data_IF_919918257329
#
_entry.id   IF_919918257329
#
_cell.length_a   1.000
_cell.length_b   1.000
_cell.length_c   1.000
_cell.angle_alpha   90.00
_cell.angle_beta   90.00
_cell.angle_gamma   90.00
#
_symmetry.space_group_name_H-M   'P 1'
#
loop_
_entity.id
_entity.type
_entity.pdbx_description
1 polymer ?
#
# COMPACT_ATOMS: atom_id res chain seq x y z
N UNK A 1 10.40 -15.04 16.97
CA UNK A 1 9.12 -14.99 17.48
C UNK A 1 8.35 -14.37 16.63
N UNK A 2 7.60 -14.68 15.66
CA UNK A 2 6.94 -13.94 14.59
C UNK A 2 6.31 -12.89 14.82
N UNK A 3 6.33 -11.98 14.43
CA UNK A 3 5.74 -10.65 14.90
C UNK A 3 4.10 -10.61 14.25
N UNK A 4 3.05 -10.40 14.54
CA UNK A 4 1.16 -9.81 14.86
C UNK A 4 1.02 -8.35 14.79
N UNK A 5 -0.05 -8.09 14.24
CA UNK A 5 -0.82 -7.08 14.51
C UNK A 5 -2.15 -7.13 14.83
N UNK A 6 -2.67 -6.65 15.89
CA UNK A 6 -3.91 -6.51 16.11
C UNK A 6 -5.03 -5.48 15.16
N UNK A 7 -5.54 -5.72 14.52
CA UNK A 7 -6.43 -4.77 13.47
C UNK A 7 -7.36 -4.00 14.30
N UNK A 8 -7.78 -4.32 15.34
CA UNK A 8 -9.11 -4.23 15.77
C UNK A 8 -9.35 -4.37 17.44
N UNK A 9 -9.10 -3.56 18.63
CA UNK A 9 -9.38 -3.50 19.97
C UNK A 9 -10.04 -2.35 20.59
N UNK A 10 -10.83 -2.43 21.53
CA UNK A 10 -11.44 -2.10 22.44
C UNK A 10 -10.88 -1.22 23.82
N UNK A 11 -9.55 -0.92 23.31
CA UNK A 11 -9.00 -0.81 24.37
C UNK A 11 -9.06 0.51 25.46
N UNK A 12 -10.37 1.20 24.73
CA UNK A 12 -10.66 2.68 25.62
C UNK A 12 -12.17 1.91 26.91
N UNK A 13 -12.19 0.61 26.53
CA UNK A 13 -13.30 -0.09 27.19
C UNK A 13 -13.17 0.06 28.56
N UNK A 14 -14.23 -0.08 29.86
CA UNK A 14 -13.98 -0.03 30.68
C UNK A 14 -13.37 -1.32 31.54
N UNK A 15 -13.20 -2.39 30.82
CA UNK A 15 -12.81 -3.74 30.97
C UNK A 15 -11.56 -3.96 30.79
N UNK A 16 -11.06 -2.90 30.34
CA UNK A 16 -9.56 -2.58 31.09
C UNK A 16 -9.10 -1.65 31.89
N UNK A 17 -9.39 -1.07 32.10
CA UNK A 17 -9.09 0.71 32.41
C UNK A 17 -8.65 -0.47 34.15
N UNK A 18 -8.34 -1.27 34.54
CA UNK A 18 -7.94 -1.48 35.86
C UNK A 18 -6.36 -1.79 35.21
N UNK A 19 -6.19 -2.93 34.58
CA UNK A 19 -4.80 -3.37 34.08
C UNK A 19 -4.38 -3.41 32.36
N UNK A 20 -5.00 -2.42 31.95
CA UNK A 20 -4.42 -1.99 30.39
C UNK A 20 -2.57 -2.12 30.02
N UNK A 21 -2.07 -1.86 31.16
CA UNK A 21 -0.73 -1.72 31.10
C UNK A 21 -0.34 -3.08 31.20
N UNK A 22 -0.37 -4.43 32.02
CA UNK A 22 -0.41 -5.49 31.83
C UNK A 22 -0.62 -6.53 31.03
N UNK A 23 -2.04 -5.74 30.05
CA UNK A 23 -2.52 -6.70 28.58
C UNK A 23 -1.65 -5.93 27.71
N UNK A 24 -0.74 -4.62 27.47
CA UNK A 24 -0.04 -4.32 26.77
C UNK A 24 1.36 -5.40 26.48
N UNK A 25 1.82 -5.04 27.84
CA UNK A 25 2.79 -6.08 28.43
C UNK A 25 2.31 -7.44 27.96
N UNK A 26 1.63 -7.93 27.99
CA UNK A 26 1.43 -9.81 27.61
C UNK A 26 1.26 -9.18 26.22
N UNK A 27 1.06 -8.54 25.13
CA UNK A 27 0.61 -8.39 24.00
C UNK A 27 1.95 -8.63 23.37
N UNK A 28 3.24 -7.47 24.00
CA UNK A 28 4.17 -7.57 23.61
C UNK A 28 4.90 -8.71 23.76
N UNK A 29 4.87 -9.63 25.29
CA UNK A 29 5.39 -10.75 25.02
C UNK A 29 4.70 -12.05 24.14
N UNK A 30 3.97 -11.68 23.79
CA UNK A 30 2.93 -13.13 22.63
C UNK A 30 3.71 -12.71 21.34
N UNK A 31 4.63 -11.57 21.14
CA UNK A 31 4.70 -11.14 19.43
C UNK A 31 3.49 -10.21 19.34
N UNK A 32 3.20 -9.69 19.74
CA UNK A 32 2.47 -8.50 19.32
C UNK A 32 3.17 -7.19 19.10
N UNK A 33 2.99 -6.69 17.86
CA UNK A 33 4.23 -5.39 17.23
C UNK A 33 3.01 -4.43 17.14
N UNK A 34 1.80 -4.32 16.82
CA UNK A 34 0.80 -3.15 16.73
C UNK A 34 -0.80 -3.57 17.42
N UNK A 35 -1.14 -2.63 17.74
CA UNK A 35 -2.72 -2.95 18.03
C UNK A 35 -3.13 -1.23 17.46
N UNK A 36 -4.26 -1.71 16.91
CA UNK A 36 -4.82 -0.47 16.48
C UNK A 36 -6.28 -0.11 17.30
N UNK A 37 -6.12 0.58 18.47
CA UNK A 37 -7.59 0.56 19.28
C UNK A 37 -8.66 1.77 18.71
N UNK A 38 -9.31 0.97 18.87
CA UNK A 38 -10.90 1.22 18.17
C UNK A 38 -12.09 2.22 18.65
N UNK A 39 -12.18 3.53 18.22
CA UNK A 39 -13.36 4.05 18.65
C UNK A 39 -14.92 3.93 18.52
N UNK A 40 -15.54 4.02 19.46
CA UNK A 40 -17.29 3.82 19.00
C UNK A 40 -17.86 4.79 19.03
N UNK A 41 -17.41 6.31 19.43
CA UNK A 41 -17.99 7.60 19.85
C UNK A 41 -17.30 8.33 20.13
N UNK A 42 -16.67 9.29 19.78
CA UNK A 42 -16.24 10.64 19.67
C UNK A 42 -15.13 10.73 21.29
N UNK A 43 -15.79 10.72 22.10
CA UNK A 43 -15.61 10.92 23.68
C UNK A 43 -14.47 9.71 23.48
N UNK A 44 -15.05 8.20 22.54
CA UNK A 44 -13.68 7.22 23.17
C UNK A 44 -12.49 7.25 21.66
N UNK A 45 -12.51 7.73 20.92
CA UNK A 45 -11.89 8.82 19.80
C UNK A 45 -10.71 9.75 20.59
N UNK A 46 -11.34 10.39 21.04
CA UNK A 46 -9.94 11.96 22.24
C UNK A 46 -9.26 10.56 23.46
N UNK A 47 -10.02 9.58 23.98
CA UNK A 47 -9.13 8.76 24.55
C UNK A 47 -8.25 7.70 24.00
N UNK A 48 -9.04 7.25 23.05
CA UNK A 48 -7.70 5.89 22.01
C UNK A 48 -6.93 7.07 21.56
N UNK A 49 -7.02 8.16 20.93
CA UNK A 49 -5.91 9.37 20.61
C UNK A 49 -4.58 9.71 21.86
N UNK A 50 -5.33 9.84 22.92
CA UNK A 50 -4.08 9.92 24.08
C UNK A 50 -3.46 8.86 24.56
N UNK A 51 -4.11 7.55 24.16
CA UNK A 51 -3.57 6.38 24.57
C UNK A 51 -2.61 5.63 23.15
N UNK A 52 -2.89 6.40 21.96
CA UNK A 52 -2.12 5.46 21.22
C UNK A 52 -0.40 7.02 21.18
N UNK A 53 -0.80 8.22 21.75
CA UNK A 53 0.09 9.36 22.12
C UNK A 53 1.18 8.86 22.62
N UNK A 54 0.80 8.12 23.69
CA UNK A 54 1.78 7.00 25.17
C UNK A 54 2.18 6.26 24.86
N UNK A 55 1.99 5.00 24.45
CA UNK A 55 2.35 3.85 23.97
C UNK A 55 2.76 3.37 21.93
N UNK A 56 4.08 3.46 21.65
CA UNK A 56 4.40 2.87 20.76
C UNK A 56 3.49 1.69 19.52
N UNK A 57 3.57 0.90 20.43
CA UNK A 57 2.16 0.09 19.68
C UNK A 57 0.86 0.40 19.32
N UNK A 58 0.60 1.45 19.90
CA UNK A 58 -0.98 1.80 19.71
C UNK A 58 -0.80 2.87 18.44
N UNK A 59 -1.98 2.57 17.47
CA UNK A 59 -2.62 3.61 16.74
C UNK A 59 -3.88 3.23 17.22
N UNK A 60 -4.57 4.70 16.50
CA UNK A 60 -5.90 5.20 17.26
C UNK A 60 -6.84 4.97 15.90
N UNK A 61 -8.22 4.67 15.74
CA UNK A 61 -9.14 5.14 14.79
C UNK A 61 -10.10 6.07 15.48
N UNK A 62 -11.29 7.15 14.89
CA UNK A 62 -11.99 8.06 15.28
C UNK A 62 -13.14 8.00 14.36
N UNK A 63 -14.24 7.54 14.82
CA UNK A 63 -15.63 7.70 14.21
C UNK A 63 -16.48 7.19 15.21
N UNK A 64 -18.16 6.96 14.68
CA UNK A 64 -19.34 6.72 15.39
C UNK A 64 -19.54 5.68 14.66
N UNK A 65 -19.61 4.80 15.73
CA UNK A 65 -20.32 3.03 15.58
C UNK A 65 -21.81 3.00 15.15
N UNK A 66 -22.13 2.01 14.33
CA UNK A 66 -23.64 2.23 14.17
C UNK A 66 -24.51 2.06 14.86
N UNK A 67 -24.36 1.26 16.22
CA UNK A 67 -25.12 2.04 17.14
C UNK A 67 -25.96 2.96 17.62
N UNK A 68 -24.68 4.19 17.87
CA UNK A 68 -24.38 5.26 17.90
C UNK A 68 -24.66 6.55 16.84
N UNK A 69 -25.10 6.14 15.65
CA UNK A 69 -24.90 7.08 14.15
C UNK A 69 -26.15 8.17 14.00
N UNK A 70 -27.27 8.10 15.61
CA UNK A 70 -27.59 9.35 16.09
C UNK A 70 -27.33 10.39 16.30
N UNK A 71 -25.97 9.81 17.02
CA UNK A 71 -25.03 11.15 17.40
C UNK A 71 -24.26 11.70 15.98
N UNK A 72 -24.24 11.36 15.22
CA UNK A 72 -23.61 11.98 14.04
C UNK A 72 -24.58 13.20 13.50
N UNK A 73 -23.79 14.34 13.77
CA UNK A 73 -25.06 15.86 13.14
C UNK A 73 -23.72 16.71 12.81
N UNK A 74 -23.90 17.95 12.21
CA UNK A 74 -22.89 18.70 11.79
C UNK A 74 -21.96 19.51 12.80
N UNK A 75 -22.35 19.00 14.33
CA UNK A 75 -22.09 20.25 15.23
C UNK A 75 -22.49 19.03 16.07
N UNK A 76 -21.54 18.02 16.61
CA UNK A 76 -21.63 16.89 17.53
C UNK A 76 -21.08 17.25 18.98
N UNK A 77 -22.83 17.42 19.22
CA UNK A 77 -22.70 17.21 20.85
C UNK A 77 -23.92 15.85 21.09
N UNK A 78 -24.16 15.07 22.16
CA UNK A 78 -25.00 14.73 23.10
C UNK A 78 -26.01 13.94 22.94
N UNK A 79 -25.54 12.72 23.41
CA UNK A 79 -26.50 11.34 24.18
C UNK A 79 -27.34 10.47 23.28
N UNK A 80 -26.79 9.09 24.19
CA UNK A 80 -27.42 7.81 24.40
C UNK A 80 -28.42 6.98 23.23
N UNK A 81 -28.13 6.07 23.19
CA UNK A 81 -28.84 4.74 23.06
C UNK A 81 -30.36 4.39 22.78
N UNK A 82 -30.08 4.70 21.35
CA UNK A 82 -31.54 4.21 20.86
C UNK A 82 -30.95 3.63 19.20
N UNK A 83 -31.00 1.65 18.93
CA UNK A 83 -30.61 1.21 18.20
C UNK A 83 -30.71 2.18 16.93
N UNK A 84 -29.86 3.30 16.10
CA UNK A 84 -30.17 4.34 15.19
C UNK A 84 -30.98 3.28 13.77
N UNK A 85 -31.70 4.11 13.82
CA UNK A 85 -32.30 3.88 12.16
C UNK A 85 -31.55 3.47 11.10
N UNK A 86 -31.41 2.50 10.52
CA UNK A 86 -31.54 1.82 8.63
C UNK A 86 -30.85 3.19 8.44
N UNK A 87 -32.16 4.52 7.97
CA UNK A 87 -31.45 5.56 7.53
C UNK A 87 -30.70 6.54 7.69
N UNK A 88 -30.57 6.73 9.15
CA UNK A 88 -29.46 7.30 9.94
C UNK A 88 -27.98 6.43 9.83
N UNK A 89 -28.35 5.05 10.20
CA UNK A 89 -26.87 4.06 9.84
C UNK A 89 -26.33 4.24 8.42
N UNK A 90 -26.76 4.69 7.30
CA UNK A 90 -26.20 4.86 6.26
C UNK A 90 -26.04 6.25 5.97
N UNK A 91 -27.04 7.11 6.26
CA UNK A 91 -25.97 8.48 6.29
C UNK A 91 -24.73 8.82 6.69
N UNK A 92 -25.05 8.53 8.07
CA UNK A 92 -23.69 8.86 8.69
C UNK A 92 -22.55 7.86 8.62
N UNK A 93 -22.74 6.25 7.50
CA UNK A 93 -21.46 5.93 7.20
C UNK A 93 -21.26 6.35 6.03
N UNK A 94 -21.81 6.99 5.05
CA UNK A 94 -21.38 8.19 4.07
C UNK A 94 -20.97 9.31 3.97
N UNK A 95 -21.37 10.00 5.41
CA UNK A 95 -20.36 11.37 5.71
C UNK A 95 -19.26 10.82 6.30
N UNK A 96 -19.50 9.88 7.38
CA UNK A 96 -17.72 9.36 7.53
C UNK A 96 -16.92 9.13 6.37
N UNK A 97 -17.50 8.12 5.15
CA UNK A 97 -16.66 8.00 4.41
C UNK A 97 -16.19 9.26 3.53
N UNK A 98 -16.58 9.86 3.63
CA UNK A 98 -16.30 11.43 2.31
C UNK A 98 -15.92 11.98 3.58
N UNK A 99 -15.59 11.93 4.68
CA UNK A 99 -14.80 13.05 5.44
C UNK A 99 -13.26 11.68 5.33
N UNK A 100 -13.54 10.71 5.65
CA UNK A 100 -12.39 9.88 5.77
C UNK A 100 -11.32 10.11 4.16
N UNK A 101 -12.19 10.27 3.00
CA UNK A 101 -11.86 10.42 1.50
C UNK A 101 -11.01 11.99 1.50
N UNK A 102 -11.67 12.71 1.93
CA UNK A 102 -10.80 14.73 2.13
C UNK A 102 -9.91 14.74 3.33
N UNK A 103 -9.56 13.60 4.05
CA UNK A 103 -8.46 13.42 4.71
C UNK A 103 -7.86 12.06 4.77
N UNK A 104 -7.65 11.73 3.89
CA UNK A 104 -6.94 10.79 2.99
C UNK A 104 -6.35 9.48 4.22
N UNK A 105 -7.64 9.09 5.02
CA UNK A 105 -7.63 7.72 5.91
C UNK A 105 -8.39 6.87 5.31
N UNK A 106 -7.94 5.52 5.73
CA UNK A 106 -8.43 4.50 5.29
C UNK A 106 -9.82 4.18 6.41
N UNK A 107 -10.91 3.82 5.85
CA UNK A 107 -12.12 3.82 6.97
C UNK A 107 -12.10 2.19 7.43
N UNK A 108 -12.58 1.70 9.01
CA UNK A 108 -12.39 0.81 10.02
C UNK A 108 -14.29 0.52 9.67
N UNK A 109 -14.70 -0.08 9.08
CA UNK A 109 -16.51 -0.67 9.25
C UNK A 109 -16.80 -1.76 9.38
N UNK A 110 -17.74 -1.40 10.57
CA UNK A 110 -18.54 -2.64 11.41
C UNK A 110 -19.58 -2.63 10.25
N UNK A 111 -20.13 -4.57 10.49
CA UNK A 111 -21.29 -4.75 9.77
C UNK A 111 -21.08 -6.17 10.38
N UNK A 112 -22.69 -6.26 10.70
CA UNK A 112 -23.52 -7.54 10.84
C UNK A 112 -24.76 -7.60 10.68
N UNK A 113 -24.96 -8.40 10.21
CA UNK A 113 -26.65 -9.04 8.97
C UNK A 113 -26.90 -8.23 8.02
N UNK A 114 -25.58 -6.99 7.51
CA UNK A 114 -26.71 -5.88 6.42
C UNK A 114 -25.20 -5.81 5.56
N UNK A 115 -24.36 -6.99 4.95
CA UNK A 115 -23.52 -6.84 4.41
C UNK A 115 -24.02 -6.12 2.71
N UNK A 116 -24.86 -7.01 1.84
CA UNK A 116 -25.22 -6.46 1.10
C UNK A 116 -25.45 -4.74 0.82
N UNK A 117 -26.36 -4.15 1.76
CA UNK A 117 -26.86 -2.94 2.29
C UNK A 117 -25.42 -2.12 2.27
N UNK A 118 -24.33 -2.32 3.05
CA UNK A 118 -23.12 -1.84 3.49
C UNK A 118 -22.27 -1.54 1.85
N UNK A 119 -22.11 -2.87 1.39
CA UNK A 119 -21.86 -2.78 0.10
C UNK A 119 -21.77 -1.95 -1.07
N UNK A 120 -23.49 -2.08 -1.25
CA UNK A 120 -24.44 -1.19 -2.37
C UNK A 120 -23.59 0.51 -1.65
N UNK A 121 -23.33 1.08 -0.54
CA UNK A 121 -23.58 2.06 0.08
C UNK A 121 -21.65 2.46 -0.42
N UNK A 122 -20.72 1.84 0.23
CA UNK A 122 -19.73 1.77 -0.44
C UNK A 122 -19.16 1.85 -1.58
N UNK A 123 -20.25 0.80 -2.69
CA UNK A 123 -20.06 1.25 -4.04
C UNK A 123 -20.37 2.65 -4.62
N UNK A 124 -21.74 3.01 -3.87
CA UNK A 124 -21.95 4.74 -4.40
C UNK A 124 -20.98 6.04 -3.96
N UNK A 125 -19.98 5.54 -3.05
CA UNK A 125 -19.16 6.05 -2.69
C UNK A 125 -17.40 6.55 -3.50
N UNK A 126 -17.40 4.98 -4.09
CA UNK A 126 -16.22 4.87 -4.60
C UNK A 126 -15.72 5.88 -5.69
N UNK A 127 -15.23 6.02 -5.78
CA UNK A 127 -13.23 5.25 -5.00
C UNK A 127 -13.17 5.68 -3.69
N UNK A 128 -12.62 4.40 -3.50
CA UNK A 128 -12.10 4.63 -1.83
C UNK A 128 -10.28 4.70 -1.79
N UNK A 129 -9.65 5.11 -1.92
CA UNK A 129 -8.50 5.66 -2.77
C UNK A 129 -7.48 4.79 -1.17
N UNK A 130 -7.84 5.56 -0.16
CA UNK A 130 -6.83 4.90 0.91
C UNK A 130 -7.39 3.85 1.51
N UNK A 131 -8.50 3.23 0.68
CA UNK A 131 -9.25 1.66 1.14
C UNK A 131 -9.74 1.59 2.78
N UNK A 132 -9.60 0.37 3.07
CA UNK A 132 -10.30 0.21 4.72
C UNK A 132 -10.29 -1.09 4.64
N UNK A 133 -10.78 -1.31 5.72
CA UNK A 133 -11.16 -2.92 6.49
C UNK A 133 -12.55 -2.95 6.33
N UNK A 134 -13.05 -4.00 6.68
CA UNK A 134 -14.43 -4.82 7.28
C UNK A 134 -14.38 -5.48 8.13
N UNK A 135 -13.96 -5.12 9.12
CA UNK A 135 -13.71 -5.66 10.21
C UNK A 135 -14.70 -6.77 10.74
N UNK A 136 -14.16 -7.66 11.86
CA UNK A 136 -15.01 -9.20 12.15
C UNK A 136 -15.63 -9.58 10.94
N UNK A 137 -15.23 -9.42 10.48
CA UNK A 137 -16.20 -10.69 8.81
C UNK A 137 -16.58 -11.72 9.27
N UNK A 138 -17.66 -12.05 8.92
CA UNK A 138 -18.44 -13.16 8.74
C UNK A 138 -19.68 -13.53 7.36
N UNK A 139 -19.13 -12.66 6.73
CA UNK A 139 -20.12 -12.78 5.18
C UNK A 139 -20.25 -14.14 4.72
N UNK A 140 -20.77 -13.88 3.26
CA UNK A 140 -20.51 -15.53 1.81
C UNK A 140 -19.04 -14.90 1.21
N UNK A 141 -18.94 -16.16 0.56
CA UNK A 141 -18.04 -15.57 -0.30
C UNK A 141 -18.39 -14.96 -1.23
N UNK A 142 -19.14 -14.45 -1.77
CA UNK A 142 -19.85 -13.66 -2.75
C UNK A 142 -19.44 -11.87 -2.21
N UNK A 143 -20.30 -11.78 -0.75
CA UNK A 143 -19.81 -10.80 -0.19
C UNK A 143 -18.44 -10.49 0.27
N UNK A 144 -17.57 -11.30 0.32
CA UNK A 144 -16.18 -11.47 0.52
C UNK A 144 -15.35 -10.99 -0.64
N UNK A 145 -15.84 -11.25 -2.11
CA UNK A 145 -15.49 -10.54 -3.03
C UNK A 145 -16.02 -9.44 -3.61
N UNK A 146 -17.08 -8.50 -3.85
CA UNK A 146 -17.52 -7.92 -3.95
C UNK A 146 -16.83 -6.52 -3.03
N UNK A 147 -16.37 -7.00 -1.42
CA UNK A 147 -15.68 -6.04 -0.40
C UNK A 147 -14.46 -6.02 -0.93
N UNK A 148 -13.62 -6.93 -1.37
CA UNK A 148 -12.39 -6.82 -1.66
C UNK A 148 -12.48 -6.25 -3.35
N UNK A 149 -13.12 -6.24 -4.27
CA UNK A 149 -12.77 -5.46 -5.46
C UNK A 149 -13.03 -4.04 -5.32
N UNK A 150 -14.12 -3.44 -3.83
CA UNK A 150 -14.00 -2.51 -3.62
C UNK A 150 -12.74 -1.65 -2.81
N UNK A 151 -11.67 -2.44 -3.20
CA UNK A 151 -10.12 -2.25 -2.42
C UNK A 151 -10.22 -2.46 -1.19
N UNK A 152 -11.14 -2.92 -0.30
CA UNK A 152 -10.80 -3.34 0.85
C UNK A 152 -10.53 -4.61 1.69
N UNK A 153 -10.44 -4.85 2.68
CA UNK A 153 -9.70 -5.77 3.13
C UNK A 153 -10.38 -6.44 4.51
N UNK A 154 -10.74 -7.86 4.64
CA UNK A 154 -11.20 -8.30 5.49
C UNK A 154 -10.85 -8.49 7.55
N UNK A 155 -11.32 -8.26 8.45
CA UNK A 155 -10.70 -8.57 9.40
C UNK A 155 -10.95 -10.15 9.93
N UNK A 156 -9.99 -10.84 10.22
CA UNK A 156 -10.59 -11.92 10.52
C UNK A 156 -10.42 -12.18 12.21
N UNK A 157 -11.48 -11.99 13.05
CA UNK A 157 -11.23 -11.84 14.32
C UNK A 157 -11.39 -13.57 15.34
N UNK A 158 -11.62 -14.03 16.48
CA UNK A 158 -11.34 -14.80 17.07
C UNK A 158 -12.65 -16.34 16.49
N UNK A 159 -13.86 -15.88 16.19
CA UNK A 159 -14.83 -16.61 15.50
C UNK A 159 -13.97 -17.46 14.33
N UNK A 160 -13.02 -17.36 13.87
CA UNK A 160 -11.90 -18.15 13.36
C UNK A 160 -11.73 -19.64 14.07
N UNK A 161 -11.41 -19.78 14.94
CA UNK A 161 -11.14 -20.60 15.91
C UNK A 161 -12.30 -22.07 16.36
N UNK A 162 -13.82 -20.92 16.46
CA UNK A 162 -14.94 -21.43 16.76
C UNK A 162 -14.98 -23.25 16.37
N UNK A 163 -15.43 -24.05 17.09
CA UNK A 163 -15.52 -25.91 16.22
C UNK A 163 -16.96 -25.24 15.10
N UNK A 164 -18.20 -24.44 15.17
CA UNK A 164 -18.86 -24.16 14.22
C UNK A 164 -18.51 -23.56 13.21
N UNK A 165 -17.34 -23.13 13.15
CA UNK A 165 -17.08 -21.80 12.17
C UNK A 165 -16.70 -22.37 10.92
N UNK A 166 -17.28 -23.40 10.26
CA UNK A 166 -16.64 -24.23 8.91
C UNK A 166 -16.93 -23.30 7.90
N UNK A 167 -18.23 -22.63 7.39
CA UNK A 167 -18.62 -21.69 6.46
C UNK A 167 -17.65 -20.72 6.37
N UNK A 168 -17.18 -19.98 7.36
CA UNK A 168 -15.92 -18.89 7.79
C UNK A 168 -15.01 -19.24 6.89
N UNK A 169 -14.39 -20.68 7.91
CA UNK A 169 -13.13 -20.86 6.76
C UNK A 169 -13.14 -21.53 5.81
N UNK A 170 -14.08 -21.71 4.77
CA UNK A 170 -14.22 -22.26 3.92
C UNK A 170 -14.10 -20.87 3.30
N UNK A 171 -15.33 -19.85 3.11
CA UNK A 171 -14.68 -18.86 2.37
C UNK A 171 -13.53 -18.13 2.68
N UNK A 172 -12.75 -18.29 3.95
CA UNK A 172 -11.30 -17.49 3.80
C UNK A 172 -10.34 -18.18 2.90
N UNK A 173 -10.73 -19.69 3.08
CA UNK A 173 -10.03 -20.64 2.44
C UNK A 173 -10.01 -20.75 0.98
N UNK A 174 -10.97 -20.37 -0.06
CA UNK A 174 -11.46 -20.61 -1.64
C UNK A 174 -11.56 -19.31 -1.65
N UNK A 175 -12.09 -17.90 -1.49
CA UNK A 175 -12.65 -16.70 -2.08
C UNK A 175 -11.74 -15.17 -1.46
N UNK A 176 -10.76 -15.54 -0.96
CA UNK A 176 -10.29 -14.26 -0.52
C UNK A 176 -8.80 -14.37 -0.65
N UNK A 177 -8.20 -13.54 -1.12
CA UNK A 177 -6.14 -13.63 -1.10
C UNK A 177 -5.76 -12.97 -0.09
N UNK A 178 -4.94 -13.90 0.33
CA UNK A 178 -4.07 -13.86 1.93
C UNK A 178 -3.99 -12.19 1.77
N UNK A 179 -3.38 -11.34 1.00
CA UNK A 179 -2.98 -9.77 0.86
C UNK A 179 -4.25 -9.21 1.05
N UNK A 180 -5.52 -9.48 1.27
CA UNK A 180 -7.08 -9.16 1.87
C UNK A 180 -7.18 -9.27 3.07
N UNK A 181 -6.37 -10.17 3.79
CA UNK A 181 -6.78 -10.51 5.31
C UNK A 181 -6.09 -9.94 6.60
N UNK A 182 -6.48 -8.96 7.66
CA UNK A 182 -6.10 -8.50 8.49
C UNK A 182 -6.58 -9.78 9.58
N UNK A 183 -5.67 -9.24 10.92
CA UNK A 183 -6.01 -10.08 11.99
C UNK A 183 -6.37 -9.38 13.24
N UNK A 184 -7.10 -9.78 13.77
CA UNK A 184 -7.73 -9.01 14.75
C UNK A 184 -8.87 -9.59 16.39
N UNK A 185 -8.43 -8.71 17.09
CA UNK A 185 -8.92 -9.89 18.44
C UNK A 185 -11.19 -9.16 18.71
N UNK A 186 -10.65 -8.05 17.95
CA UNK A 186 -12.03 -7.38 18.58
C UNK A 186 -12.19 -7.73 20.55
N UNK A 187 -11.05 -7.04 21.39
CA UNK A 187 -10.98 -7.33 22.05
C UNK A 187 -11.46 -6.25 23.27
N UNK A 188 -12.95 -5.89 24.21
CA UNK A 188 -11.99 -7.37 25.25
C UNK A 188 -13.37 -8.37 24.62
N UNK A 189 -14.51 -8.71 23.41
CA UNK A 189 -15.16 -9.40 23.22
C UNK A 189 -14.84 -10.77 22.41
N UNK A 190 -15.49 -11.62 22.09
CA UNK A 190 -15.58 -13.03 21.30
C UNK A 190 -14.40 -13.96 21.05
N UNK A 191 -13.65 -13.60 22.63
CA UNK A 191 -12.26 -14.36 22.92
C UNK A 191 -12.46 -16.06 22.03
N UNK A 192 -11.44 -15.94 21.61
CA UNK A 192 -10.72 -17.34 20.35
C UNK A 192 -11.65 -18.93 21.57
N UNK A 193 -11.79 -19.67 20.43
CA UNK A 193 -12.26 -20.62 21.62
C UNK A 193 -11.13 -21.30 22.51
N UNK A 194 -9.69 -21.35 22.45
CA UNK A 194 -9.51 -21.77 23.37
C UNK A 194 -9.31 -21.01 24.70
N UNK A 195 -9.83 -19.72 24.82
CA UNK A 195 -10.05 -18.92 25.57
C UNK A 195 -11.61 -18.58 26.06
N UNK A 196 -12.32 -19.15 25.31
CA UNK A 196 -13.78 -19.14 25.44
C UNK A 196 -14.46 -18.60 26.92
N UNK A 197 -15.02 -17.55 26.97
CA UNK A 197 -15.62 -17.48 28.30
C UNK A 197 -14.99 -16.27 29.20
N UNK A 198 -13.95 -16.16 28.81
CA UNK A 198 -12.48 -15.11 29.28
C UNK A 198 -13.19 -13.47 28.60
N UNK A 199 -12.31 -12.75 29.45
CA UNK A 199 -12.14 -11.27 28.23
C UNK A 199 -11.38 -11.66 27.73
N UNK A 200 -11.44 -11.18 26.71
CA UNK A 200 -10.47 -11.44 25.72
C UNK A 200 -9.45 -10.09 25.43
N UNK A 201 -7.92 -10.01 24.78
CA UNK A 201 -7.34 -9.44 24.80
C UNK A 201 -6.67 -9.73 23.83
N UNK A 202 -5.34 -8.78 23.53
CA UNK A 202 -4.68 -8.75 22.18
C UNK A 202 -4.01 -9.59 21.96
N UNK A 203 -3.46 -10.54 22.89
CA UNK A 203 -2.23 -11.31 22.75
C UNK A 203 -2.69 -12.57 22.49
N UNK A 204 -4.27 -12.56 22.39
CA UNK A 204 -4.87 -13.85 22.00
C UNK A 204 -5.04 -14.01 20.00
N UNK A 205 -4.62 -12.50 19.51
CA UNK A 205 -4.44 -12.62 17.90
C UNK A 205 -3.96 -14.07 17.02
N UNK A 206 -2.68 -14.56 18.25
CA UNK A 206 -2.08 -15.39 17.90
C UNK A 206 -2.93 -16.89 17.73
N UNK A 207 -4.07 -16.90 18.71
CA UNK A 207 -4.73 -17.69 18.40
C UNK A 207 -5.59 -18.06 16.58
N UNK A 208 -5.72 -16.73 16.24
CA UNK A 208 -6.35 -16.71 15.22
C UNK A 208 -5.83 -16.94 14.43
N UNK A 209 -4.56 -16.62 14.15
CA UNK A 209 -3.18 -16.41 13.28
C UNK A 209 -3.07 -18.07 13.08
N UNK A 210 -2.60 -18.80 13.91
CA UNK A 210 -2.69 -20.24 14.12
C UNK A 210 -4.04 -21.14 13.71
N UNK A 211 -5.68 -20.54 13.78
CA UNK A 211 -6.82 -21.41 13.24
C UNK A 211 -6.32 -20.82 11.49
N UNK A 212 -6.45 -19.56 10.99
CA UNK A 212 -5.77 -19.36 9.93
C UNK A 212 -5.19 -20.11 8.83
N UNK A 213 -3.74 -20.33 9.54
CA UNK A 213 -2.94 -21.25 8.91
C UNK A 213 -3.01 -22.59 8.81
N UNK A 214 -3.75 -22.84 9.74
CA UNK A 214 -4.62 -24.40 9.85
C UNK A 214 -5.36 -24.80 8.41
N UNK A 215 -6.62 -23.03 8.36
CA UNK A 215 -7.52 -23.20 7.31
C UNK A 215 -7.31 -23.24 5.83
N UNK A 216 -5.56 -21.91 5.85
CA UNK A 216 -4.83 -21.92 4.76
C UNK A 216 -4.15 -23.44 4.59
N UNK A 217 -3.25 -24.55 5.19
CA UNK A 217 -2.64 -25.42 4.86
C UNK A 217 -1.61 -24.89 4.57
N UNK A 218 -1.10 -23.58 4.94
CA UNK A 218 0.39 -23.09 5.14
C UNK A 218 1.07 -22.48 6.85
N UNK A 219 2.09 -21.98 6.34
CA UNK A 219 2.84 -21.97 8.17
C UNK A 219 2.34 -20.51 8.81
N UNK A 220 2.16 -21.02 10.22
CA UNK A 220 2.20 -20.11 10.79
C UNK A 220 2.68 -17.82 10.57
N UNK A 221 4.42 -18.78 10.26
CA UNK A 221 5.54 -16.89 9.99
C UNK A 221 4.62 -17.01 8.14
N UNK A 222 4.37 -17.67 7.33
CA UNK A 222 3.62 -16.87 6.20
C UNK A 222 2.52 -15.98 6.75
N UNK A 223 1.28 -16.80 7.01
CA UNK A 223 0.32 -16.15 7.64
C UNK A 223 0.60 -14.20 8.13
N UNK A 224 1.41 -14.54 9.54
CA UNK A 224 2.05 -13.43 9.89
C UNK A 224 2.64 -12.42 9.46
N UNK A 225 3.90 -12.46 8.63
CA UNK A 225 4.35 -11.95 7.52
C UNK A 225 3.38 -10.78 6.53
N UNK A 226 2.15 -11.71 5.81
CA UNK A 226 1.49 -11.49 5.15
C UNK A 226 0.19 -9.90 6.04
N UNK A 227 -0.18 -10.90 6.98
CA UNK A 227 -1.18 -9.97 7.41
C UNK A 227 -0.95 -8.87 8.39
N UNK A 228 0.38 -8.98 8.68
CA UNK A 228 1.43 -7.71 9.48
C UNK A 228 1.69 -6.64 8.34
N UNK A 229 2.18 -7.10 7.15
CA UNK A 229 2.08 -6.20 6.02
C UNK A 229 1.05 -5.50 5.64
N UNK A 230 -0.15 -6.28 5.40
CA UNK A 230 -1.14 -5.64 5.09
C UNK A 230 -2.13 -4.89 6.57
N UNK A 231 -1.90 -5.05 7.24
CA UNK A 231 -2.32 -4.09 8.62
C UNK A 231 -1.12 -2.67 8.72
N UNK A 232 -0.16 -2.67 8.51
CA UNK A 232 0.78 -1.94 8.45
C UNK A 232 0.66 -1.19 7.07
N UNK A 233 0.63 -1.63 6.40
CA UNK A 233 0.36 -0.48 4.93
C UNK A 233 -1.13 -0.06 5.07
N UNK A 234 -2.12 -0.73 5.25
CA UNK A 234 -3.26 0.22 5.34
C UNK A 234 -3.27 0.81 6.65
N UNK A 235 -2.92 1.18 7.93
CA UNK A 235 -3.02 1.70 8.72
C UNK A 235 -1.35 2.39 8.87
N UNK A 236 -0.48 2.47 7.98
CA UNK A 236 0.41 3.63 8.19
C UNK A 236 1.24 3.06 9.42
N UNK A 237 1.18 2.10 10.27
CA UNK A 237 2.24 1.40 10.84
C UNK A 237 3.56 1.44 11.42
N UNK A 238 3.99 2.21 10.24
CA UNK A 238 5.82 2.47 10.14
C UNK A 238 6.33 0.58 9.93
N UNK A 239 5.66 0.08 8.32
CA UNK A 239 6.37 -0.82 8.18
C UNK A 239 8.24 0.27 7.60
N UNK A 240 8.90 -0.50 8.79
CA UNK A 240 10.49 -0.28 8.60
C UNK A 240 10.61 -0.65 6.78
N UNK A 241 11.01 -0.09 6.40
CA UNK A 241 11.40 0.08 4.78
C UNK A 241 12.60 -0.80 4.84
N UNK A 242 13.05 -2.01 4.74
CA UNK A 242 14.31 -2.26 4.63
C UNK A 242 15.07 -1.78 3.64
N UNK A 243 16.44 -1.61 4.04
CA UNK A 243 16.89 -0.70 3.07
C UNK A 243 17.47 -0.94 1.98
N UNK A 244 17.14 -2.66 1.93
CA UNK A 244 17.78 -3.64 0.43
C UNK A 244 16.36 -3.28 -0.08
N UNK A 245 15.01 -3.03 -0.22
CA UNK A 245 13.93 -2.32 -1.35
C UNK A 245 14.04 -1.26 -1.41
N UNK A 246 14.63 -0.07 -0.92
CA UNK A 246 15.03 0.69 -1.57
C UNK A 246 16.15 1.12 -2.02
N UNK A 247 17.64 0.18 -1.30
CA UNK A 247 18.41 0.36 -2.90
C UNK A 247 19.11 -1.25 -3.23
N UNK A 248 19.39 -1.49 -4.05
CA UNK A 248 19.71 -2.57 -4.25
C UNK A 248 21.04 -2.54 -5.46
N UNK A 249 21.90 -3.63 -5.88
CA UNK A 249 23.11 -3.58 -6.04
C UNK A 249 23.33 -4.74 -7.19
N UNK A 250 23.03 -4.01 -8.48
CA UNK A 250 22.91 -5.07 -9.71
C UNK A 250 24.23 -4.95 -10.55
N UNK A 251 25.51 -5.78 -10.31
CA UNK A 251 26.37 -5.54 -11.18
C UNK A 251 27.91 -4.64 -10.19
N UNK A 252 27.73 -3.18 -10.78
CA UNK A 252 28.68 -2.66 -10.42
C UNK A 252 28.09 -1.51 -9.99
N UNK A 253 26.77 -1.27 -10.14
CA UNK A 253 25.75 -0.38 -10.08
C UNK A 253 24.86 -0.24 -8.91
N UNK A 254 24.29 0.94 -8.59
CA UNK A 254 23.02 1.32 -7.23
C UNK A 254 21.99 1.47 -8.10
N UNK A 255 20.80 0.84 -7.33
CA UNK A 255 19.61 1.08 -7.91
C UNK A 255 19.00 1.35 -7.02
N UNK A 256 18.30 2.46 -7.13
CA UNK A 256 17.27 3.38 -6.03
C UNK A 256 15.50 2.99 -6.29
N UNK A 257 14.70 3.05 -5.77
CA UNK A 257 13.59 3.07 -5.24
C UNK A 257 12.97 3.64 -4.96
N UNK A 258 11.77 4.50 -5.53
CA UNK A 258 11.31 5.46 -5.36
C UNK A 258 9.91 5.43 -4.66
N UNK A 259 9.75 4.45 -5.58
CA UNK A 259 7.59 4.83 -5.86
C UNK A 259 7.56 3.07 -6.42
N UNK A 260 5.96 3.14 -5.82
CA UNK A 260 5.27 1.52 -6.23
C UNK A 260 4.19 2.19 -7.64
N UNK A 261 4.14 3.61 -7.38
CA UNK A 261 3.16 4.44 -8.33
C UNK A 261 3.97 4.23 -9.42
N UNK A 262 2.75 4.29 -10.80
CA UNK A 262 3.03 4.42 -12.08
C UNK A 262 2.31 5.13 -13.28
N UNK A 263 2.11 5.47 -14.14
CA UNK A 263 1.18 6.33 -15.11
C UNK A 263 1.14 4.94 -15.88
N UNK A 264 1.53 4.00 -15.66
CA UNK A 264 1.26 2.91 -16.71
C UNK A 264 1.42 1.91 -16.36
N UNK A 265 0.00 0.66 -16.81
CA UNK A 265 0.14 -0.49 -16.56
C UNK A 265 0.10 -1.21 -17.47
N UNK A 266 1.36 -1.50 -18.00
CA UNK A 266 2.13 -2.52 -19.06
C UNK A 266 2.00 -3.73 -19.68
N UNK A 267 1.52 -4.67 -20.50
CA UNK A 267 1.21 -5.64 -20.61
C UNK A 267 2.31 -6.61 -19.86
N UNK A 268 3.55 -6.18 -20.16
CA UNK A 268 5.17 -6.84 -19.84
C UNK A 268 5.25 -6.16 -18.50
N UNK A 269 4.47 -5.76 -17.96
CA UNK A 269 4.94 -5.18 -16.30
C UNK A 269 5.59 -6.46 -15.75
N UNK A 270 6.96 -6.05 -15.34
CA UNK A 270 6.75 -7.03 -13.82
C UNK A 270 6.55 -7.27 -12.71
N UNK A 271 5.70 -5.48 -12.55
CA UNK A 271 4.58 -5.65 -11.30
C UNK A 271 3.65 -6.23 -11.05
N UNK A 272 2.83 -6.64 -12.55
CA UNK A 272 1.87 -8.10 -12.16
C UNK A 272 2.33 -8.86 -12.17
N UNK A 273 4.04 -9.46 -12.33
CA UNK A 273 4.13 -11.01 -12.58
C UNK A 273 5.26 -11.33 -11.54
N UNK A 274 6.10 -10.55 -10.55
CA UNK A 274 7.33 -10.71 -10.15
C UNK A 274 7.84 -9.52 -9.07
N UNK A 275 7.48 -9.58 -8.38
CA UNK A 275 8.03 -8.68 -6.96
C UNK A 275 9.47 -9.00 -6.55
N UNK A 276 9.92 -9.82 -6.59
CA UNK A 276 11.39 -10.06 -6.30
C UNK A 276 12.45 -10.12 -7.78
N UNK A 277 13.69 -9.50 -7.47
CA UNK A 277 14.86 -9.37 -8.49
C UNK A 277 15.86 -10.17 -7.58
N UNK A 278 16.30 -11.68 -7.96
CA UNK A 278 17.41 -12.34 -6.76
C UNK A 278 16.66 -12.74 -5.49
N UNK A 279 17.33 -11.80 -4.60
CA UNK A 279 16.77 -11.73 -3.44
C UNK A 279 16.25 -10.21 -3.16
N UNK A 280 16.46 -9.45 -3.71
CA UNK A 280 15.77 -7.99 -3.26
C UNK A 280 14.15 -8.26 -3.79
N UNK A 281 13.24 -7.76 -2.52
CA UNK A 281 12.09 -7.16 -2.96
C UNK A 281 11.71 -5.87 -3.13
N UNK A 282 11.59 -5.85 -4.77
CA UNK A 282 10.93 -4.07 -5.57
C UNK A 282 10.03 -3.54 -5.02
N UNK A 283 9.19 -4.37 -4.26
CA UNK A 283 7.63 -4.05 -3.59
C UNK A 283 7.82 -2.77 -2.29
N UNK A 284 7.71 -1.85 -2.52
CA UNK A 284 7.81 -0.75 -1.01
C UNK A 284 6.87 -1.18 -0.46
N UNK A 285 6.94 -1.17 0.59
CA UNK A 285 5.50 -1.35 1.78
C UNK A 285 4.96 0.17 1.45
N UNK A 286 5.80 1.31 1.92
CA UNK A 286 5.40 2.31 1.81
C UNK A 286 6.86 3.52 0.88
N UNK A 287 6.20 4.90 0.29
CA UNK A 287 6.82 5.48 -0.73
C UNK A 287 8.06 6.09 0.98
N UNK A 288 9.33 5.89 0.21
CA UNK A 288 10.59 6.08 1.85
C UNK A 288 11.06 8.08 1.07
N UNK A 289 11.00 8.18 2.57
CA UNK A 289 11.35 9.49 2.70
C UNK A 289 12.97 10.18 1.77
N UNK A 290 13.35 10.52 1.47
CA UNK A 290 14.49 11.39 1.08
C UNK A 290 15.78 10.87 1.88
N UNK A 291 15.53 11.12 3.34
CA UNK A 291 16.26 10.44 4.52
C UNK A 291 16.74 8.88 4.05
N UNK A 292 15.61 8.32 4.04
CA UNK A 292 15.68 6.83 4.22
C UNK A 292 16.20 6.26 3.02
N UNK A 293 16.22 6.91 1.63
CA UNK A 293 17.08 6.66 0.72
C UNK A 293 17.94 6.80 0.73
N UNK A 294 18.63 7.98 1.35
CA UNK A 294 19.99 8.13 2.10
C UNK A 294 20.86 7.60 2.83
N UNK A 295 19.77 7.10 3.46
CA UNK A 295 20.41 6.09 4.61
C UNK A 295 20.76 4.43 4.19
N UNK A 296 19.83 4.01 3.03
CA UNK A 296 19.65 3.20 1.97
C UNK A 296 20.98 3.02 1.12
N UNK A 297 21.70 4.04 0.52
CA UNK A 297 22.29 4.42 -0.29
C UNK A 297 23.96 3.76 0.41
N UNK A 298 24.01 4.37 2.21
CA UNK A 298 25.16 4.10 2.87
C UNK A 298 26.67 4.89 2.76
N UNK A 299 27.55 4.63 3.12
CA UNK A 299 28.65 5.71 3.31
C UNK A 299 29.51 5.74 2.17
N UNK A 300 29.32 4.67 0.78
CA UNK A 300 30.83 4.93 -0.04
C UNK A 300 29.56 5.05 -1.55
N UNK A 301 28.65 6.17 -1.37
CA UNK A 301 27.95 5.87 -2.73
C UNK A 301 28.74 5.99 -3.84
N UNK A 302 30.32 7.09 -4.17
CA UNK A 302 31.06 7.05 -4.62
C UNK A 302 31.70 5.81 -5.49
N UNK A 303 31.16 4.54 -4.89
CA UNK A 303 31.96 3.47 -5.06
C UNK A 303 31.52 2.99 -6.05
N UNK A 304 30.32 2.98 -6.86
CA UNK A 304 29.22 2.47 -7.70
C UNK A 304 29.94 3.10 -9.08
N UNK A 305 29.70 2.62 -9.93
CA UNK A 305 29.94 2.64 -11.55
C UNK A 305 28.94 3.78 -11.81
N UNK A 306 27.61 3.20 -11.68
CA UNK A 306 26.56 4.39 -11.27
C UNK A 306 25.36 4.24 -10.81
N UNK A 307 24.76 5.29 -10.03
CA UNK A 307 23.51 5.71 -9.52
C UNK A 307 22.42 6.17 -10.05
N UNK A 308 21.32 4.74 -9.68
CA UNK A 308 20.04 4.69 -11.17
C UNK A 308 18.85 4.76 -10.14
N UNK A 309 18.27 5.95 -10.08
CA UNK A 309 16.82 6.55 -9.90
C UNK A 309 16.14 5.30 -10.78
N UNK A 310 15.54 3.91 -10.10
CA UNK A 310 14.84 3.35 -10.84
C UNK A 310 13.42 2.87 -9.80
N UNK A 311 12.73 2.07 -10.33
CA UNK A 311 11.66 1.02 -9.41
C UNK A 311 10.85 0.30 -10.22
N UNK A 312 9.70 -0.03 -9.15
CA UNK A 312 8.10 -0.61 -9.53
C UNK A 312 7.81 0.16 -10.15
N UNK A 313 7.44 1.49 -10.26
CA UNK A 313 7.04 2.64 -10.87
C UNK A 313 7.68 3.68 -11.68
N UNK A 314 7.06 5.07 -11.80
CA UNK A 314 7.17 6.10 -12.22
C UNK A 314 8.32 7.25 -11.18
N UNK A 315 9.29 6.94 -11.46
CA UNK A 315 10.30 7.83 -10.50
C UNK A 315 9.68 8.97 -10.40
N UNK A 316 9.65 9.75 -11.21
CA UNK A 316 9.24 11.66 -11.26
C UNK A 316 7.99 11.80 -10.76
N UNK A 317 6.76 10.89 -10.23
CA UNK A 317 6.32 11.05 -9.46
C UNK A 317 6.62 11.90 -8.15
N UNK A 318 7.70 11.44 -8.00
CA UNK A 318 8.23 11.44 -6.61
C UNK A 318 9.56 12.82 -6.86
N UNK A 319 9.05 13.69 -7.32
CA UNK A 319 10.33 14.28 -7.76
C UNK A 319 11.23 15.21 -6.76
N UNK A 320 10.66 15.92 -5.77
CA UNK A 320 10.95 16.34 -4.80
C UNK A 320 12.06 15.53 -4.02
N UNK A 321 11.78 14.38 -3.54
CA UNK A 321 12.68 13.43 -2.93
C UNK A 321 13.89 13.11 -4.24
N UNK A 322 13.30 13.03 -5.51
CA UNK A 322 14.62 12.78 -6.75
C UNK A 322 15.69 13.72 -6.90
N UNK A 323 15.10 15.33 -6.96
CA UNK A 323 15.72 16.24 -6.60
C UNK A 323 16.94 16.43 -5.52
N UNK A 324 16.20 16.26 -3.98
CA UNK A 324 16.69 16.31 -3.02
C UNK A 324 17.98 14.89 -3.06
N UNK A 325 18.18 13.70 -3.60
CA UNK A 325 18.84 12.89 -3.25
C UNK A 325 19.97 13.10 -4.36
N UNK A 326 19.48 13.14 -5.62
CA UNK A 326 20.51 13.61 -7.05
C UNK A 326 21.51 14.55 -6.15
N UNK A 327 21.06 16.29 -5.71
CA UNK A 327 21.54 16.96 -5.31
C UNK A 327 23.15 16.14 -4.13
N UNK A 328 22.13 15.23 -3.20
CA UNK A 328 23.45 15.00 -2.24
C UNK A 328 24.16 14.00 -3.10
N UNK A 329 23.79 13.10 -3.58
CA UNK A 329 24.24 12.03 -4.67
C UNK A 329 25.64 12.44 -5.39
N UNK A 330 25.14 14.21 -6.22
CA UNK A 330 26.38 14.90 -6.63
C UNK A 330 27.51 15.35 -5.82
N UNK A 331 27.05 16.09 -4.42
CA UNK A 331 27.89 16.49 -3.27
C UNK A 331 28.87 15.39 -2.71
N UNK A 332 28.34 13.99 -3.05
CA UNK A 332 29.22 12.74 -2.51
C UNK A 332 29.81 12.02 -3.70
N UNK A 333 29.98 12.59 -4.64
CA UNK A 333 31.43 12.27 -5.52
C UNK A 333 30.64 11.13 -6.28
N UNK A 334 29.42 11.33 -6.85
CA UNK A 334 28.77 10.14 -7.68
C UNK A 334 29.16 11.05 -8.98
N UNK A 335 29.91 9.80 -9.46
CA UNK A 335 30.59 10.22 -11.03
C UNK A 335 29.20 10.22 -12.09
N UNK A 336 28.22 9.35 -11.89
CA UNK A 336 27.14 9.08 -13.00
C UNK A 336 25.86 9.01 -12.02
N UNK A 337 24.92 9.32 -12.39
CA UNK A 337 23.20 9.39 -12.01
C UNK A 337 22.93 9.20 -13.15
N UNK A 338 21.59 8.70 -13.08
CA UNK A 338 20.67 7.94 -14.37
C UNK A 338 19.24 7.57 -13.69
N UNK A 339 18.59 8.44 -14.21
CA UNK A 339 17.38 8.08 -14.24
C UNK A 339 16.33 7.35 -14.99
N UNK A 340 15.96 6.59 -14.56
CA UNK A 340 14.98 5.62 -15.26
C UNK A 340 13.35 6.06 -15.09
N UNK A 341 12.39 6.61 -16.97
CA UNK A 341 11.09 7.03 -16.60
C UNK A 341 10.43 6.41 -17.84
N UNK A 342 9.07 6.50 -17.47
CA UNK A 342 8.31 6.71 -19.23
C UNK A 342 8.42 7.62 -19.57
N UNK A 343 8.98 8.70 -19.14
CA UNK A 343 8.84 9.97 -19.99
C UNK A 343 7.64 10.94 -19.68
N UNK A 344 6.69 10.71 -18.48
CA UNK A 344 5.67 11.41 -18.50
C UNK A 344 5.79 12.32 -17.39
N UNK A 345 7.28 13.15 -16.60
CA UNK A 345 7.45 13.76 -16.10
C UNK A 345 6.64 15.31 -15.89
N UNK A 346 6.98 15.52 -17.20
CA UNK A 346 6.07 17.04 -17.43
C UNK A 346 4.62 16.87 -17.34
N UNK A 347 4.01 16.11 -17.98
CA UNK A 347 2.41 15.55 -17.58
C UNK A 347 1.95 15.83 -16.22
N UNK A 348 3.01 14.97 -15.11
CA UNK A 348 2.27 14.48 -14.01
C UNK A 348 2.89 15.84 -12.78
N UNK A 349 3.39 16.90 -13.60
CA UNK A 349 3.69 18.24 -12.38
C UNK A 349 2.70 19.59 -13.36
N UNK A 350 2.19 19.15 -14.35
CA UNK A 350 1.56 20.21 -15.21
C UNK A 350 2.65 21.16 -15.27
N UNK A 351 4.15 20.88 -16.07
CA UNK A 351 5.22 22.05 -16.56
C UNK A 351 6.43 21.07 -16.32
N UNK A 352 7.24 21.76 -17.77
CA UNK A 352 8.65 20.79 -17.71
C UNK A 352 9.58 20.97 -16.00
N UNK A 353 10.09 19.56 -16.40
CA UNK A 353 10.63 19.28 -15.09
C UNK A 353 12.08 19.16 -15.63
N UNK A 354 12.56 19.58 -16.87
CA UNK A 354 13.93 18.91 -17.32
C UNK A 354 15.14 19.33 -16.91
N UNK A 355 14.51 21.18 -16.60
CA UNK A 355 15.92 21.62 -16.01
C UNK A 355 16.27 21.48 -15.03
N UNK A 356 15.40 21.07 -13.90
CA UNK A 356 15.54 20.47 -12.35
C UNK A 356 16.46 19.70 -12.81
N UNK A 357 15.56 18.40 -13.45
CA UNK A 357 16.29 16.96 -13.45
C UNK A 357 18.01 17.20 -14.11
N UNK A 358 18.18 18.21 -15.42
CA UNK A 358 19.90 18.32 -15.35
C UNK A 358 20.56 18.60 -14.47
N UNK A 359 19.93 19.39 -13.35
CA UNK A 359 20.79 19.79 -12.27
C UNK A 359 21.31 18.63 -11.50
N UNK A 360 21.01 17.74 -11.06
CA UNK A 360 21.37 16.26 -10.58
C UNK A 360 21.32 14.77 -11.06
N UNK A 361 21.03 14.63 -12.27
CA UNK A 361 21.06 13.59 -13.20
C UNK A 361 22.03 13.55 -14.36
N UNK A 362 22.36 13.24 -14.71
CA UNK A 362 23.63 12.70 -16.41
C UNK A 362 23.18 12.06 -17.36
N UNK A 363 22.33 10.69 -17.24
CA UNK A 363 21.64 10.15 -18.28
C UNK A 363 20.14 10.25 -17.74
N UNK A 364 19.05 10.12 -18.60
CA UNK A 364 17.81 9.88 -18.65
C UNK A 364 17.68 8.81 -19.61
N UNK A 365 16.94 7.48 -19.38
CA UNK A 365 16.10 6.62 -19.71
C UNK A 365 14.79 6.48 -20.19
N UNK A 366 14.41 6.67 -21.13
CA UNK A 366 13.09 6.86 -21.21
C UNK A 366 12.76 5.48 -21.79
N UNK A 367 11.43 4.74 -21.36
CA UNK A 367 10.44 3.71 -21.29
C UNK A 367 9.33 3.74 -22.68
N UNK A 368 10.21 4.25 -24.05
CA UNK A 368 9.37 4.38 -24.98
C UNK A 368 8.49 3.29 -25.35
N UNK A 369 9.07 1.85 -25.35
CA UNK A 369 7.74 0.86 -25.61
C UNK A 369 7.61 0.38 -27.05
N UNK A 370 7.55 1.75 -27.93
CA UNK A 370 6.31 1.68 -29.21
C UNK A 370 6.61 2.56 -30.12
N UNK A 371 6.51 2.47 -31.04
CA UNK A 371 6.82 3.23 -32.25
C UNK A 371 5.08 4.38 -32.14
N UNK A 372 4.35 4.19 -32.00
CA UNK A 372 2.81 5.14 -32.57
C UNK A 372 1.83 5.06 -31.29
N UNK A 373 1.37 6.00 -31.21
CA UNK A 373 0.09 6.18 -30.07
C UNK A 373 -1.07 4.87 -29.70
N UNK A 374 -1.33 4.75 -30.87
CA UNK A 374 -2.35 3.29 -31.07
C UNK A 374 -1.61 2.00 -30.18
N UNK A 375 -0.14 1.88 -30.88
CA UNK A 375 0.80 0.52 -29.92
C UNK A 375 1.08 0.98 -28.91
N UNK A 376 1.80 2.45 -28.24
CA UNK A 376 1.32 2.69 -27.29
C UNK A 376 0.58 2.57 -25.94
N UNK A 377 -0.48 3.06 -26.49
CA UNK A 377 -1.98 2.85 -25.80
C UNK A 377 -2.01 1.55 -25.30
N UNK A 378 -1.93 0.66 -26.49
CA UNK A 378 -2.61 -0.63 -26.15
C UNK A 378 -1.40 -1.84 -25.58
N UNK A 379 -0.22 -1.60 -25.33
CA UNK A 379 0.82 -2.28 -25.03
C UNK A 379 1.48 -1.47 -23.56
N UNK A 380 1.24 0.07 -23.52
CA UNK A 380 1.43 0.50 -21.99
C UNK A 380 0.85 0.86 -20.80
N UNK A 381 -1.05 0.97 -21.54
CA UNK A 381 -1.85 1.18 -20.75
C UNK A 381 -1.58 2.41 -19.65
N UNK A 382 -1.38 3.56 -19.95
CA UNK A 382 -2.17 5.03 -19.69
C UNK A 382 -2.77 5.02 -18.79
N UNK A 383 -2.69 5.64 -17.48
CA UNK A 383 -4.02 5.52 -16.61
C UNK A 383 -5.02 6.49 -16.83
N UNK A 384 -4.64 7.81 -17.69
CA UNK A 384 -5.30 8.89 -17.93
C UNK A 384 -4.67 9.12 -19.25
N UNK A 385 -5.64 10.06 -19.97
CA UNK A 385 -5.32 10.48 -21.26
C UNK A 385 -4.29 11.30 -21.77
N UNK A 386 -4.00 12.30 -20.43
CA UNK A 386 -2.79 12.96 -20.22
C UNK A 386 -1.30 12.35 -20.67
N UNK A 387 -1.14 11.17 -19.86
CA UNK A 387 0.32 10.46 -20.16
C UNK A 387 0.28 9.46 -21.30
N UNK A 388 0.20 9.86 -22.94
CA UNK A 388 0.02 9.74 -23.72
C UNK A 388 1.26 9.36 -24.84
N UNK A 389 1.71 9.03 -25.84
CA UNK A 389 2.53 8.87 -26.28
C UNK A 389 3.34 9.92 -26.93
N UNK A 390 2.40 11.38 -27.56
CA UNK A 390 3.15 12.28 -27.67
C UNK A 390 3.74 13.01 -26.61
N UNK A 391 3.76 12.64 -25.71
CA UNK A 391 3.57 13.61 -24.00
C UNK A 391 5.11 12.65 -23.86
N UNK A 392 5.70 11.65 -24.38
CA UNK A 392 6.55 10.95 -24.09
C UNK A 392 7.64 11.90 -25.01
N UNK A 393 7.26 11.54 -26.14
CA UNK A 393 8.52 11.74 -27.26
C UNK A 393 8.54 13.49 -27.18
N UNK A 394 7.79 14.59 -26.43
CA UNK A 394 7.97 15.68 -26.25
C UNK A 394 8.90 15.99 -24.46
N UNK A 395 8.83 14.89 -23.51
CA UNK A 395 9.96 14.95 -22.93
C UNK A 395 11.55 14.06 -23.23
N UNK A 396 11.50 13.06 -24.04
CA UNK A 396 12.66 13.07 -24.69
C UNK A 396 13.12 13.76 -25.29
N UNK A 397 12.37 14.79 -26.27
CA UNK A 397 13.28 16.04 -26.85
C UNK A 397 13.42 17.12 -26.05
N UNK A 398 13.21 18.16 -25.12
CA UNK A 398 13.06 18.18 -24.08
C UNK A 398 14.62 18.09 -23.43
N UNK A 399 14.05 16.82 -22.96
CA UNK A 399 14.97 16.14 -21.96
C UNK A 399 16.89 16.05 -22.87
N UNK A 400 16.84 15.68 -24.14
CA UNK A 400 17.97 15.71 -24.66
C UNK A 400 18.31 17.26 -24.92
N UNK A 401 17.88 18.10 -25.28
CA UNK A 401 18.16 19.28 -25.17
C UNK A 401 18.81 20.31 -23.98
N UNK A 402 18.37 19.65 -23.08
CA UNK A 402 19.46 19.79 -21.44
C UNK A 402 19.77 19.19 -20.57
N UNK A 403 19.94 17.77 -21.16
CA UNK A 403 20.85 16.72 -19.97
C UNK A 403 21.88 16.20 -21.38
N UNK A 404 22.76 15.96 -20.76
CA UNK A 404 23.95 15.17 -21.28
C UNK A 404 24.01 14.01 -22.34
N UNK A 405 22.77 12.97 -22.01
CA UNK A 405 22.57 11.39 -22.46
C UNK A 405 21.44 11.51 -22.42
N UNK A 406 20.56 10.64 -23.29
CA UNK A 406 19.16 10.79 -23.34
C UNK A 406 19.39 8.73 -24.29
N UNK A 407 18.49 8.09 -23.81
CA UNK A 407 18.35 6.86 -24.22
C UNK A 407 16.68 6.60 -23.97
N UNK A 408 16.27 6.22 -25.41
CA UNK A 408 14.84 5.35 -25.46
C UNK A 408 15.32 4.32 -25.87
N UNK A 409 14.42 3.42 -24.43
CA UNK A 409 14.18 1.93 -24.52
C UNK A 409 13.00 1.26 -24.84
N UNK A 410 13.27 -0.25 -25.48
CA UNK A 410 11.61 -0.90 -25.35
C UNK A 410 11.97 -2.07 -24.97
N UNK A 411 11.17 -3.16 -24.27
CA UNK A 411 11.07 -4.42 -23.80
C UNK A 411 10.94 -5.25 -25.28
N UNK A 412 11.65 -6.00 -25.14
CA UNK A 412 11.63 -7.45 -26.38
C UNK A 412 10.36 -8.30 -25.96
N UNK A 413 9.36 -7.72 -25.96
CA UNK A 413 8.02 -8.24 -25.62
C UNK A 413 7.54 -8.42 -27.17
N UNK A 414 6.82 -9.46 -26.86
CA UNK A 414 6.24 -9.86 -28.25
C UNK A 414 4.70 -8.61 -28.39
N UNK A 415 4.63 -8.13 -29.63
CA UNK A 415 4.14 -7.03 -30.17
C UNK A 415 4.19 -5.36 -29.99
N UNK A 416 5.71 -5.49 -29.57
CA UNK A 416 6.87 -4.42 -29.79
C UNK A 416 7.77 -4.68 -31.16
N UNK A 417 7.44 -3.41 -31.86
CA UNK A 417 7.69 -3.51 -33.13
C UNK A 417 9.57 -2.60 -32.60
N UNK A 418 10.72 -3.68 -32.54
CA UNK A 418 11.94 -2.84 -31.77
C UNK A 418 12.65 -2.12 -33.03
N UNK A 419 12.44 -2.44 -33.99
CA UNK A 419 13.08 -1.65 -35.12
C UNK A 419 12.35 -0.48 -35.66
N UNK A 420 11.16 -0.29 -35.42
CA UNK A 420 10.26 0.88 -35.52
C UNK A 420 10.67 2.15 -34.32
N UNK A 421 10.94 1.11 -33.17
CA UNK A 421 10.97 1.71 -32.12
C UNK A 421 12.63 2.26 -32.40
N UNK A 422 13.32 2.03 -32.49
CA UNK A 422 14.79 1.66 -33.18
C UNK A 422 15.22 3.27 -33.69
N UNK A 423 14.37 3.21 -34.80
CA UNK A 423 14.34 4.20 -35.86
C UNK A 423 13.57 5.36 -35.65
N UNK A 424 12.18 5.69 -35.06
CA UNK A 424 11.70 6.69 -34.09
C UNK A 424 12.90 7.28 -32.94
N UNK A 425 13.41 6.29 -32.23
CA UNK A 425 14.38 7.11 -31.58
C UNK A 425 15.44 7.62 -32.04
N UNK A 426 16.13 7.32 -32.90
CA UNK A 426 17.77 7.52 -33.39
C UNK A 426 17.72 8.26 -34.51
N UNK A 427 16.23 8.42 -35.51
CA UNK A 427 16.58 9.09 -36.91
C UNK A 427 15.48 10.17 -36.66
N UNK A 428 14.81 10.04 -35.58
CA UNK A 428 13.24 11.02 -35.56
C UNK A 428 13.71 11.78 -34.13
N UNK A 429 13.85 11.25 -33.13
CA UNK A 429 14.50 12.13 -32.00
C UNK A 429 15.64 12.18 -31.45
N UNK A 430 16.79 11.38 -32.62
CA UNK A 430 18.33 11.70 -32.59
C UNK A 430 18.98 11.36 -30.55
N UNK A 431 18.55 10.42 -30.46
CA UNK A 431 18.71 9.90 -29.41
C UNK A 431 19.04 8.42 -29.04
N UNK A 432 19.88 7.82 -28.36
CA UNK A 432 20.28 6.37 -28.74
C UNK A 432 19.05 5.52 -28.17
N UNK A 433 19.07 4.11 -28.78
CA UNK A 433 18.10 3.30 -28.55
C UNK A 433 18.67 1.72 -28.01
N UNK A 434 18.41 1.26 -26.85
CA UNK A 434 18.24 0.92 -25.92
C UNK A 434 17.13 -0.72 -26.41
N UNK A 435 17.50 -1.83 -26.71
CA UNK A 435 16.72 -3.36 -26.34
C UNK A 435 16.93 -3.48 -24.97
N UNK A 436 15.47 -3.83 -24.24
CA UNK A 436 15.52 -4.46 -23.07
C UNK A 436 15.17 -6.12 -23.42
N UNK A 437 15.68 -7.07 -22.84
CA UNK A 437 15.42 -8.33 -22.65
C UNK A 437 14.05 -8.17 -21.92
N UNK A 438 12.87 -9.06 -22.43
CA UNK A 438 11.96 -9.70 -21.94
C UNK A 438 12.53 -11.07 -21.43
N UNK A 439 12.21 -10.93 -19.93
CA UNK A 439 12.37 -12.76 -19.29
C UNK A 439 11.18 -12.89 -18.93
N UNK A 440 10.12 -13.90 -18.92
CA UNK A 440 9.61 -14.63 -18.39
C UNK A 440 10.02 -14.75 -16.95
N UNK A 441 9.00 -14.37 -15.83
CA UNK A 441 9.10 -15.11 -14.87
C UNK A 441 8.53 -16.47 -14.60
N UNK A 442 10.16 -17.23 -14.43
CA UNK A 442 9.75 -18.72 -14.63
C UNK A 442 8.73 -18.84 -13.42
N UNK A 443 7.96 -19.81 -13.23
CA UNK A 443 6.75 -19.90 -13.19
C UNK A 443 7.32 -20.80 -11.59
#
# INVERSE_FOLDING_TARGET
MDLLVDSHAHLTDEAFASDLVEVLERAALAGIDRVVAVAETLDNAERAAVLARRHDMLAATAGVHPHHADSWTEECEGRLASFSTRANQRRALRDQVRLAKTIGLPIVVHCRDAYDDLIDVLAGEAPLPSGGVVHCFCGTAEQARRIVALGLHLGIGGMVTFRKADDLRRVLSEAVPLERLLLETDSPYLAPEPERGRRNEPAYVRYVAEALARTRSTDLSEIASCTRRNAMALFGLGLEISPSSIAYVLGDSLYLNLTNRCTNDCVFCARTTACRLGEYDLRLPREPSAAEIIAAIGDRPDAFHEVVFCGYGEPTIRLEPLLWVGQWLKAHGVKRVRLNTNGHGNAIHGRSIVNELASVVDVVSVSLNAAAASEYTRLCRPSEARFDFDEVCRFIAEAKAAIGEVVASAVAYPGVDLEACRALAEDTLGVCFRRRPYRLPRR
#
